data_IF_485564038433
#
_entry.id   IF_485564038433
#
_cell.length_a   1.000
_cell.length_b   1.000
_cell.length_c   1.000
_cell.angle_alpha   90.00
_cell.angle_beta   90.00
_cell.angle_gamma   90.00
#
_symmetry.space_group_name_H-M   'P 1'
#
loop_
_entity.id
_entity.type
_entity.pdbx_description
1 polymer ?
#
# COMPACT_ATOMS: atom_id res chain seq x y z
N UNK A 1 56.01 -21.96 -32.41
CA UNK A 1 57.32 -21.50 -31.37
C UNK A 1 56.48 -21.45 -30.44
N UNK A 2 56.12 -22.08 -29.43
CA UNK A 2 56.92 -22.71 -28.04
C UNK A 2 56.65 -21.59 -27.12
N UNK A 3 55.99 -21.98 -26.23
CA UNK A 3 55.82 -22.79 -24.67
C UNK A 3 54.65 -22.72 -23.99
N UNK A 4 54.01 -23.44 -23.77
CA UNK A 4 54.29 -23.97 -22.21
C UNK A 4 54.63 -23.29 -21.32
N UNK A 5 53.74 -23.38 -20.17
CA UNK A 5 53.97 -24.20 -18.85
C UNK A 5 52.52 -23.95 -18.10
N UNK A 6 52.03 -25.10 -17.29
CA UNK A 6 51.98 -25.93 -16.23
C UNK A 6 51.18 -24.80 -15.25
N UNK A 7 50.10 -25.56 -14.70
CA UNK A 7 49.53 -26.24 -13.90
C UNK A 7 49.86 -26.13 -12.56
N UNK A 8 48.80 -25.29 -11.72
CA UNK A 8 48.99 -26.47 -10.57
C UNK A 8 47.06 -26.52 -10.15
N UNK A 9 46.81 -27.85 -9.61
CA UNK A 9 45.73 -27.71 -8.96
C UNK A 9 46.49 -27.31 -7.11
N UNK A 10 45.32 -26.91 -6.73
CA UNK A 10 45.37 -26.85 -5.38
C UNK A 10 43.56 -27.58 -4.13
N UNK A 11 43.48 -28.28 -4.13
CA UNK A 11 42.80 -29.26 -3.62
C UNK A 11 42.91 -28.53 -2.22
N UNK A 12 40.97 -28.21 -1.39
CA UNK A 12 40.88 -28.08 -0.27
C UNK A 12 39.80 -28.69 0.02
N UNK A 13 39.94 -29.70 0.94
CA UNK A 13 38.59 -30.34 1.38
C UNK A 13 37.78 -29.12 2.37
N UNK A 14 36.49 -29.76 2.65
CA UNK A 14 35.29 -29.56 3.51
C UNK A 14 36.20 -29.60 5.27
N UNK A 15 35.53 -28.28 5.83
CA UNK A 15 36.30 -28.29 7.29
C UNK A 15 34.50 -28.30 8.41
N UNK A 16 34.27 -29.80 8.45
CA UNK A 16 33.62 -30.12 9.84
C UNK A 16 32.95 -29.05 10.25
N UNK A 17 30.77 -29.71 10.57
CA UNK A 17 30.33 -29.34 11.09
C UNK A 17 30.37 -29.66 12.61
N UNK A 18 30.45 -28.49 13.02
CA UNK A 18 30.61 -28.45 14.87
C UNK A 18 28.73 -28.71 15.11
N UNK A 19 28.77 -29.65 15.49
CA UNK A 19 27.51 -29.99 16.89
C UNK A 19 27.58 -29.84 17.76
N UNK A 20 27.16 -29.01 18.69
CA UNK A 20 27.19 -28.48 19.78
C UNK A 20 26.11 -29.47 20.83
N UNK A 21 26.67 -30.11 21.49
CA UNK A 21 26.05 -30.86 22.39
C UNK A 21 25.31 -30.13 23.40
N UNK A 22 24.07 -30.65 23.51
CA UNK A 22 23.40 -30.37 24.44
C UNK A 22 23.69 -31.06 25.99
N UNK A 23 23.74 -30.19 26.68
CA UNK A 23 24.15 -30.87 28.18
C UNK A 23 23.54 -30.35 28.94
N UNK A 24 22.40 -31.38 29.36
CA UNK A 24 21.47 -31.12 30.54
C UNK A 24 21.96 -30.88 31.75
N UNK A 25 21.44 -30.32 32.43
CA UNK A 25 20.91 -29.65 34.11
C UNK A 25 20.40 -29.67 34.37
N UNK A 26 20.29 -30.42 34.99
CA UNK A 26 19.84 -30.97 36.36
C UNK A 26 18.78 -30.01 37.28
N UNK A 27 17.91 -30.57 37.60
CA UNK A 27 16.63 -30.84 38.55
C UNK A 27 17.56 -29.65 40.09
N UNK A 28 16.58 -28.61 40.13
CA UNK A 28 16.92 -27.87 41.23
C UNK A 28 15.47 -27.90 42.31
N UNK A 29 15.31 -28.69 42.39
CA UNK A 29 13.69 -28.70 43.29
C UNK A 29 13.86 -27.76 44.47
N UNK A 30 12.76 -26.84 44.47
CA UNK A 30 12.95 -25.86 45.84
C UNK A 30 11.92 -26.31 46.32
N UNK A 31 11.82 -27.30 47.40
CA UNK A 31 10.68 -27.55 48.18
C UNK A 31 10.57 -26.71 49.10
N UNK A 32 9.31 -25.99 48.77
CA UNK A 32 9.17 -24.94 50.46
C UNK A 32 8.44 -25.89 51.16
N UNK A 33 9.17 -25.57 52.45
CA UNK A 33 8.66 -26.68 53.67
C UNK A 33 7.29 -26.57 53.80
N UNK A 34 6.42 -27.41 53.76
CA UNK A 34 5.28 -27.24 54.52
C UNK A 34 5.15 -27.03 56.10
N UNK A 35 4.84 -26.22 56.60
CA UNK A 35 4.75 -25.68 58.09
C UNK A 35 3.35 -25.76 57.74
N UNK A 36 2.56 -26.61 58.80
CA UNK A 36 1.83 -26.46 60.01
C UNK A 36 -0.36 -26.23 59.41
N UNK A 37 -0.73 -27.18 58.67
CA UNK A 37 -2.36 -27.05 58.19
C UNK A 37 -2.60 -27.04 59.29
N UNK A 38 -3.04 -25.82 60.50
CA UNK A 38 -3.94 -26.58 62.11
C UNK A 38 -4.21 -24.87 62.30
N UNK A 39 -4.89 -24.67 61.53
CA UNK A 39 -5.56 -23.51 62.09
C UNK A 39 -6.77 -23.06 60.24
N UNK A 40 -7.97 -23.43 60.35
CA UNK A 40 -8.97 -23.76 59.61
C UNK A 40 -9.93 -22.91 60.32
N UNK A 41 -9.38 -21.28 60.03
CA UNK A 41 -10.25 -20.55 60.17
C UNK A 41 -10.44 -19.41 58.89
N UNK A 42 -11.18 -19.54 58.06
CA UNK A 42 -11.45 -18.88 56.79
C UNK A 42 -11.41 -19.19 55.63
N UNK A 43 -12.44 -20.38 55.54
CA UNK A 43 -12.88 -20.43 54.25
C UNK A 43 -12.99 -19.39 52.81
N UNK A 44 -13.09 -18.42 53.70
CA UNK A 44 -13.12 -17.09 52.64
C UNK A 44 -12.24 -16.28 52.38
N UNK A 45 -10.85 -16.90 53.37
CA UNK A 45 -9.99 -16.36 52.67
C UNK A 45 -9.13 -17.38 51.36
N UNK A 46 -9.57 -18.47 51.72
CA UNK A 46 -8.67 -19.55 50.54
C UNK A 46 -9.63 -18.96 49.33
N UNK A 47 -11.09 -19.10 49.40
CA UNK A 47 -11.69 -18.65 47.97
C UNK A 47 -11.38 -17.34 47.43
N UNK A 48 -11.05 -15.86 48.42
CA UNK A 48 -10.64 -15.06 47.86
C UNK A 48 -9.31 -15.26 47.13
N UNK A 49 -8.37 -16.21 48.09
CA UNK A 49 -6.90 -16.11 47.51
C UNK A 49 -7.19 -17.02 46.08
N UNK A 50 -8.16 -17.95 45.96
CA UNK A 50 -8.19 -18.44 44.90
C UNK A 50 -8.85 -18.30 43.55
N UNK A 51 -9.56 -17.34 44.20
CA UNK A 51 -10.40 -16.37 43.24
C UNK A 51 -9.08 -15.19 42.23
N UNK A 52 -8.58 -15.09 43.29
CA UNK A 52 -7.32 -13.88 42.84
C UNK A 52 -6.03 -14.77 42.32
N UNK A 53 -5.42 -15.64 42.26
CA UNK A 53 -5.17 -16.79 41.42
C UNK A 53 -5.89 -17.12 40.17
N UNK A 54 -6.90 -17.37 40.56
CA UNK A 54 -7.80 -18.09 38.80
C UNK A 54 -7.78 -16.82 38.44
N UNK A 55 -8.07 -14.90 38.68
CA UNK A 55 -8.26 -13.91 38.11
C UNK A 55 -6.45 -13.83 37.18
N UNK A 56 -5.24 -13.82 38.64
CA UNK A 56 -4.49 -13.89 37.62
C UNK A 56 -3.79 -14.62 36.59
N UNK A 57 -4.17 -15.79 36.82
CA UNK A 57 -3.88 -17.09 35.50
C UNK A 57 -5.06 -16.32 34.17
N UNK A 58 -5.91 -15.83 34.58
CA UNK A 58 -6.31 -15.44 33.42
C UNK A 58 -5.93 -14.29 32.44
N UNK A 59 -5.91 -13.43 33.22
CA UNK A 59 -4.81 -11.98 33.21
C UNK A 59 -4.00 -12.67 32.53
N UNK A 60 -2.82 -14.15 33.23
CA UNK A 60 -1.60 -14.13 32.03
C UNK A 60 -2.42 -14.65 30.79
N UNK A 61 -3.17 -16.00 30.81
CA UNK A 61 -3.33 -16.62 29.73
C UNK A 61 -3.77 -15.18 28.29
N UNK A 62 -4.64 -14.02 28.99
CA UNK A 62 -4.56 -13.17 28.01
C UNK A 62 -3.81 -12.44 27.37
N UNK A 63 -2.62 -12.06 28.76
CA UNK A 63 -1.27 -11.77 28.13
C UNK A 63 -0.02 -12.24 26.83
N UNK A 64 -0.78 -13.70 27.10
CA UNK A 64 0.29 -14.42 26.74
C UNK A 64 -0.41 -14.81 25.51
N UNK A 65 -1.68 -14.58 24.79
CA UNK A 65 -2.56 -14.72 23.64
C UNK A 65 -2.20 -13.54 23.19
N UNK A 66 -1.97 -12.45 23.78
CA UNK A 66 -1.55 -11.30 23.00
C UNK A 66 -0.20 -11.42 22.62
N UNK A 67 0.86 -11.73 23.44
CA UNK A 67 1.98 -11.67 23.19
C UNK A 67 2.29 -12.50 21.59
N UNK A 68 1.47 -13.89 22.20
CA UNK A 68 1.46 -14.85 20.87
C UNK A 68 1.18 -14.21 19.49
N UNK A 69 0.03 -12.96 19.44
CA UNK A 69 -0.48 -12.34 18.29
C UNK A 69 0.42 -11.34 18.03
N UNK A 70 1.30 -10.69 18.93
CA UNK A 70 2.32 -9.66 18.71
C UNK A 70 3.16 -10.67 17.84
N UNK A 71 3.81 -11.77 18.48
CA UNK A 71 4.98 -12.45 17.87
C UNK A 71 4.69 -12.95 15.95
N UNK A 72 3.25 -13.27 16.18
CA UNK A 72 2.94 -13.91 15.08
C UNK A 72 2.74 -12.24 13.82
N UNK A 73 2.31 -11.21 14.22
CA UNK A 73 2.54 -10.07 13.32
C UNK A 73 3.64 -9.65 13.27
N UNK A 74 5.02 -10.08 14.10
CA UNK A 74 6.09 -9.42 13.88
C UNK A 74 7.09 -10.73 12.95
N UNK A 75 6.56 -11.76 13.10
CA UNK A 75 6.95 -13.44 12.10
C UNK A 75 6.39 -12.48 10.81
N UNK A 76 5.10 -12.38 10.25
CA UNK A 76 4.14 -11.85 9.10
C UNK A 76 5.06 -11.10 8.78
N UNK A 77 5.32 -9.65 9.58
CA UNK A 77 6.23 -8.67 9.01
C UNK A 77 7.65 -8.82 8.44
N UNK A 78 8.15 -9.96 8.75
CA UNK A 78 9.61 -10.25 9.28
C UNK A 78 9.68 -11.18 7.62
N UNK A 79 8.58 -11.86 7.50
CA UNK A 79 8.57 -12.98 6.36
C UNK A 79 8.42 -12.12 5.36
N UNK A 80 7.50 -10.63 4.96
CA UNK A 80 7.22 -9.66 4.08
C UNK A 80 8.50 -9.09 3.69
N UNK A 81 9.38 -8.69 5.21
CA UNK A 81 10.59 -8.24 5.01
C UNK A 81 11.72 -8.71 3.92
N UNK A 82 12.06 -10.09 4.67
CA UNK A 82 12.55 -11.36 4.13
C UNK A 82 12.32 -11.63 2.43
N UNK A 83 10.88 -11.27 1.94
CA UNK A 83 10.31 -11.77 0.66
C UNK A 83 10.89 -10.11 -0.35
N UNK A 84 11.00 -8.93 0.47
CA UNK A 84 11.15 -7.74 -0.09
C UNK A 84 12.41 -7.68 -0.47
N UNK A 85 13.56 -8.21 0.51
CA UNK A 85 14.83 -8.13 0.83
C UNK A 85 15.63 -9.22 -0.43
N UNK A 86 14.52 -10.36 -0.40
CA UNK A 86 15.13 -11.25 -1.60
C UNK A 86 14.95 -11.25 -2.97
N UNK A 87 13.69 -9.90 -3.33
CA UNK A 87 13.21 -9.03 -4.68
C UNK A 87 13.91 -8.17 -4.96
N UNK A 88 14.99 -7.15 -4.10
CA UNK A 88 15.83 -6.38 -3.62
C UNK A 88 17.21 -6.61 -4.56
N UNK A 89 17.26 -8.19 -3.76
CA UNK A 89 18.83 -8.70 -4.01
C UNK A 89 18.81 -9.46 -5.45
N UNK A 90 17.29 -10.02 -6.08
CA UNK A 90 17.26 -10.51 -7.46
C UNK A 90 17.43 -9.24 -8.12
N UNK A 91 16.64 -7.84 -8.41
CA UNK A 91 16.84 -6.89 -8.97
C UNK A 91 18.31 -6.42 -9.00
N UNK A 92 19.33 -6.27 -7.85
CA UNK A 92 20.38 -5.96 -7.80
C UNK A 92 21.48 -6.86 -8.78
N UNK A 93 21.04 -8.18 -8.27
CA UNK A 93 22.08 -9.10 -9.40
C UNK A 93 21.64 -8.93 -10.63
N UNK A 94 20.11 -8.82 -11.22
CA UNK A 94 19.97 -8.39 -11.88
C UNK A 94 20.71 -7.08 -13.43
N UNK A 95 20.87 -6.17 -11.86
CA UNK A 95 21.73 -5.02 -12.49
C UNK A 95 23.05 -5.35 -13.08
N UNK A 96 23.50 -5.84 -11.62
CA UNK A 96 25.06 -6.85 -11.88
C UNK A 96 25.49 -7.35 -13.12
N UNK A 97 24.47 -8.04 -13.38
CA UNK A 97 24.57 -8.82 -14.87
C UNK A 97 24.30 -8.19 -15.75
N UNK A 98 23.56 -6.88 -15.96
CA UNK A 98 23.69 -6.24 -17.05
C UNK A 98 24.53 -4.95 -17.21
N UNK A 99 25.32 -4.63 -15.69
CA UNK A 99 26.27 -3.99 -16.05
C UNK A 99 27.76 -4.88 -16.25
N UNK A 100 27.89 -6.40 -16.31
CA UNK A 100 28.75 -6.90 -16.39
C UNK A 100 28.66 -6.78 -17.97
N UNK A 101 27.53 -7.09 -18.83
CA UNK A 101 27.31 -7.10 -20.33
C UNK A 101 27.55 -5.80 -21.01
N UNK A 102 27.46 -4.68 -20.66
CA UNK A 102 27.35 -3.29 -20.83
C UNK A 102 28.73 -3.28 -21.23
N UNK A 103 30.03 -3.67 -19.76
CA UNK A 103 31.32 -3.88 -19.52
C UNK A 103 32.07 -4.69 -20.60
N UNK A 104 31.47 -5.64 -20.87
CA UNK A 104 31.66 -6.49 -21.94
C UNK A 104 31.86 -5.86 -23.25
N UNK A 105 30.45 -5.77 -23.97
CA UNK A 105 29.92 -4.75 -24.95
C UNK A 105 30.90 -3.49 -25.03
N UNK A 106 31.46 -2.62 -24.24
CA UNK A 106 32.40 -1.52 -23.95
C UNK A 106 33.64 -1.71 -24.78
N UNK A 107 34.17 -3.42 -23.99
CA UNK A 107 35.41 -3.67 -24.25
C UNK A 107 35.16 -4.21 -25.87
N UNK A 108 34.33 -4.81 -26.11
CA UNK A 108 34.20 -5.50 -27.89
C UNK A 108 34.11 -4.11 -28.50
N UNK A 109 33.55 -3.27 -28.13
CA UNK A 109 33.40 -1.52 -29.31
C UNK A 109 35.28 -1.04 -29.13
N UNK A 110 35.89 -1.04 -27.87
CA UNK A 110 37.05 -0.31 -27.89
C UNK A 110 37.92 -1.27 -28.88
N UNK A 111 37.64 -2.56 -28.84
CA UNK A 111 38.47 -3.26 -30.08
C UNK A 111 37.99 -2.90 -31.22
N UNK A 112 36.92 -3.10 -31.72
CA UNK A 112 36.11 -2.70 -32.86
C UNK A 112 36.83 -1.16 -33.11
N UNK A 113 36.79 -0.27 -32.54
CA UNK A 113 37.54 0.80 -32.99
C UNK A 113 39.02 1.11 -32.94
N UNK A 114 39.63 -0.21 -32.14
CA UNK A 114 41.16 -0.30 -32.70
C UNK A 114 41.19 -0.92 -34.10
N UNK A 115 40.86 -1.66 -34.86
CA UNK A 115 40.53 -2.37 -35.34
C UNK A 115 40.55 -1.81 -36.95
N UNK A 116 39.32 -1.07 -36.69
CA UNK A 116 39.09 0.26 -38.11
C UNK A 116 39.88 1.41 -37.91
N UNK A 117 41.22 1.51 -36.69
CA UNK A 117 41.98 2.38 -36.56
C UNK A 117 43.45 1.77 -37.14
N UNK A 118 43.49 0.82 -37.34
CA UNK A 118 44.94 -0.05 -38.37
C UNK A 118 44.39 -0.37 -39.54
N UNK A 119 42.90 -0.51 -39.89
CA UNK A 119 42.63 -0.16 -41.47
C UNK A 119 43.19 1.18 -42.01
N UNK A 120 42.37 2.58 -40.83
CA UNK A 120 42.50 3.83 -41.59
C UNK A 120 44.11 3.82 -41.59
N UNK A 121 44.91 3.14 -41.08
CA UNK A 121 46.78 3.36 -41.53
C UNK A 121 47.18 2.42 -42.59
N UNK A 122 46.52 1.33 -42.86
CA UNK A 122 46.97 0.45 -44.02
C UNK A 122 46.08 1.15 -45.57
N UNK A 123 45.17 2.29 -45.13
CA UNK A 123 44.60 2.50 -45.87
C UNK A 123 45.38 3.76 -47.04
N UNK A 124 45.68 4.47 -45.85
CA UNK A 124 46.69 5.99 -46.22
C UNK A 124 48.29 5.73 -47.13
N UNK A 125 48.46 3.59 -47.09
CA UNK A 125 49.38 3.35 -48.01
C UNK A 125 49.08 3.30 -49.25
N UNK A 126 47.92 3.64 -49.83
CA UNK A 126 47.63 3.35 -51.34
C UNK A 126 47.09 4.58 -52.25
N UNK A 127 47.50 5.07 -52.45
CA UNK A 127 46.73 6.44 -52.88
C UNK A 127 45.59 6.54 -54.55
N UNK A 128 45.47 5.08 -54.46
CA UNK A 128 44.86 4.82 -55.78
C UNK A 128 43.12 4.05 -55.39
N UNK A 129 42.99 3.56 -53.92
CA UNK A 129 42.03 3.53 -53.71
C UNK A 129 41.07 4.32 -52.67
N UNK A 130 41.75 5.40 -52.90
CA UNK A 130 41.37 6.52 -51.39
C UNK A 130 39.75 7.30 -52.33
N UNK A 131 39.58 7.05 -53.67
CA UNK A 131 38.07 7.61 -53.66
C UNK A 131 36.99 6.59 -53.42
N UNK A 132 37.26 4.76 -53.68
CA UNK A 132 35.83 4.28 -53.31
C UNK A 132 35.97 3.99 -51.64
N UNK A 133 36.98 4.41 -50.74
CA UNK A 133 37.13 4.12 -50.13
C UNK A 133 36.60 5.41 -48.89
N UNK A 134 36.69 6.61 -49.88
CA UNK A 134 36.20 7.73 -49.21
C UNK A 134 34.87 7.55 -49.02
N UNK A 135 34.22 7.26 -50.11
CA UNK A 135 32.79 6.81 -50.26
C UNK A 135 32.20 5.87 -49.13
N UNK A 136 33.17 4.68 -49.10
CA UNK A 136 32.67 4.01 -47.88
C UNK A 136 32.77 4.76 -46.04
N UNK A 137 33.79 5.28 -46.24
CA UNK A 137 33.90 6.33 -44.75
C UNK A 137 32.42 7.28 -44.63
N UNK A 138 32.05 7.61 -45.91
CA UNK A 138 30.91 8.58 -45.95
C UNK A 138 29.90 7.61 -45.21
N UNK A 139 29.56 7.06 -45.89
CA UNK A 139 28.52 5.47 -45.53
C UNK A 139 28.33 5.49 -44.23
N UNK A 140 29.56 5.01 -43.58
CA UNK A 140 29.72 4.47 -42.23
C UNK A 140 29.49 5.92 -41.46
N UNK A 141 29.95 7.04 -41.56
CA UNK A 141 29.97 8.16 -41.22
C UNK A 141 28.30 8.49 -40.94
N UNK A 142 27.57 8.43 -42.18
CA UNK A 142 26.22 9.06 -42.07
C UNK A 142 25.68 7.58 -41.63
N UNK A 143 25.50 6.46 -41.31
CA UNK A 143 25.18 5.30 -40.73
C UNK A 143 25.71 5.77 -39.18
N UNK A 144 26.40 6.21 -38.58
CA UNK A 144 26.84 6.63 -37.12
C UNK A 144 26.64 7.57 -36.67
N UNK A 145 26.11 8.96 -37.37
CA UNK A 145 25.37 9.99 -37.33
C UNK A 145 23.74 9.33 -37.42
N UNK A 146 23.06 8.14 -37.84
CA UNK A 146 22.20 7.93 -37.44
C UNK A 146 22.07 7.40 -36.11
N UNK A 147 22.97 6.09 -35.93
CA UNK A 147 23.31 5.59 -34.59
C UNK A 147 23.14 6.67 -33.51
N UNK A 148 24.34 7.38 -33.74
CA UNK A 148 24.27 8.79 -32.87
C UNK A 148 22.87 9.24 -32.52
N UNK A 149 22.18 9.82 -33.53
CA UNK A 149 20.75 10.40 -33.17
C UNK A 149 19.74 9.33 -32.26
N UNK A 150 20.11 7.81 -32.69
CA UNK A 150 19.04 6.63 -32.13
C UNK A 150 19.71 6.85 -30.80
N UNK A 151 20.87 6.88 -30.12
CA UNK A 151 21.38 7.06 -29.22
C UNK A 151 20.82 7.67 -28.55
N UNK A 152 21.00 8.89 -28.76
CA UNK A 152 20.54 9.69 -28.64
C UNK A 152 18.83 10.31 -27.87
N UNK A 153 18.29 9.94 -29.01
CA UNK A 153 17.14 9.67 -28.54
C UNK A 153 16.47 8.45 -27.65
N UNK A 154 17.05 7.70 -27.57
CA UNK A 154 16.79 6.14 -26.30
C UNK A 154 17.65 7.07 -25.33
N UNK A 155 18.65 7.70 -24.85
CA UNK A 155 19.14 8.46 -23.91
C UNK A 155 18.13 9.27 -23.51
N UNK A 156 17.47 9.96 -24.03
CA UNK A 156 16.39 11.30 -24.02
C UNK A 156 15.10 10.59 -23.47
N UNK A 157 15.30 9.40 -23.82
CA UNK A 157 13.74 8.70 -23.72
C UNK A 157 13.90 7.95 -22.10
N UNK A 158 15.19 7.36 -22.13
CA UNK A 158 15.73 6.68 -20.59
C UNK A 158 15.48 7.99 -19.78
N UNK A 159 15.94 8.64 -19.84
CA UNK A 159 16.14 9.82 -19.07
C UNK A 159 15.07 10.21 -18.63
N UNK A 160 13.65 10.20 -19.21
CA UNK A 160 12.57 10.73 -19.30
C UNK A 160 12.08 9.48 -18.22
N UNK A 161 11.81 8.34 -18.90
CA UNK A 161 11.71 7.26 -17.78
C UNK A 161 12.29 6.67 -16.76
N UNK A 162 13.43 7.63 -16.41
CA UNK A 162 14.10 7.23 -14.83
C UNK A 162 13.75 8.53 -14.60
N UNK A 163 13.04 9.37 -14.78
CA UNK A 163 12.94 10.65 -13.83
C UNK A 163 11.28 10.32 -13.14
N UNK A 164 10.74 9.63 -14.21
CA UNK A 164 9.09 9.24 -13.88
C UNK A 164 9.55 8.08 -12.81
N UNK A 165 10.05 7.16 -12.93
CA UNK A 165 10.14 6.16 -11.66
C UNK A 165 10.62 6.41 -10.78
N UNK A 166 11.66 7.78 -10.78
CA UNK A 166 12.34 8.69 -9.37
C UNK A 166 11.20 9.34 -9.19
N UNK A 167 10.59 10.32 -9.43
CA UNK A 167 9.02 10.69 -9.20
C UNK A 167 8.19 9.46 -8.49
N UNK A 168 7.97 8.49 -9.16
CA UNK A 168 6.77 7.36 -9.06
C UNK A 168 7.45 6.69 -7.20
N UNK A 169 8.85 6.52 -7.18
CA UNK A 169 9.42 6.13 -6.07
C UNK A 169 9.21 6.71 -5.30
N UNK A 170 9.84 8.42 -5.15
CA UNK A 170 9.49 9.19 -3.90
C UNK A 170 8.53 9.37 -3.60
N UNK A 171 7.11 9.75 -4.51
CA UNK A 171 5.89 9.08 -4.18
C UNK A 171 5.25 8.03 -3.43
N UNK A 172 6.08 6.83 -3.79
CA UNK A 172 5.75 5.73 -2.61
C UNK A 172 6.61 5.56 -1.61
N UNK A 173 7.40 6.34 -1.51
CA UNK A 173 8.50 6.19 0.27
C UNK A 173 7.30 7.34 0.90
N UNK A 174 6.69 8.69 0.24
CA UNK A 174 6.19 9.44 1.25
C UNK A 174 5.32 9.03 1.67
N UNK A 175 4.06 8.00 0.52
CA UNK A 175 2.91 7.29 1.09
C UNK A 175 3.27 6.31 2.14
N UNK A 176 4.07 5.83 2.20
CA UNK A 176 4.47 4.75 3.06
C UNK A 176 5.03 5.52 4.17
N UNK A 177 5.41 6.44 4.46
CA UNK A 177 5.64 7.49 5.66
C UNK A 177 4.10 8.47 6.07
N UNK A 178 3.29 8.47 4.95
CA UNK A 178 2.57 8.82 5.57
C UNK A 178 1.05 7.95 6.49
N UNK A 179 1.55 6.65 5.78
CA UNK A 179 0.48 5.42 5.86
C UNK A 179 1.11 4.69 7.48
N UNK A 180 2.71 5.05 7.90
CA UNK A 180 3.33 4.68 8.95
C UNK A 180 2.87 5.74 10.18
N UNK A 181 2.53 6.82 9.92
CA UNK A 181 2.03 7.44 10.69
C UNK A 181 0.68 7.34 11.25
N UNK A 182 -0.23 7.66 10.31
CA UNK A 182 -1.76 7.34 10.36
C UNK A 182 -1.98 5.57 10.93
N UNK A 183 -1.13 5.00 10.76
CA UNK A 183 -1.10 3.25 11.78
C UNK A 183 -0.73 3.67 13.12
N UNK A 184 0.29 4.35 13.48
CA UNK A 184 1.12 5.08 14.63
C UNK A 184 -0.22 5.48 15.82
N UNK A 185 -0.76 6.35 15.12
CA UNK A 185 -1.61 7.49 16.34
C UNK A 185 -2.86 6.54 16.44
N UNK A 186 -3.39 5.81 15.94
CA UNK A 186 -4.75 4.90 16.29
C UNK A 186 -4.55 3.76 17.22
N UNK A 187 -2.81 3.72 16.97
CA UNK A 187 -2.24 2.17 17.84
C UNK A 187 -1.82 2.66 18.96
N UNK A 188 -1.06 4.33 18.78
CA UNK A 188 -0.71 4.71 20.33
C UNK A 188 -1.77 5.17 21.44
N UNK A 189 -3.18 5.30 19.89
CA UNK A 189 -4.41 5.92 21.32
C UNK A 189 -4.74 4.60 21.56
N UNK A 190 -5.11 3.73 21.14
CA UNK A 190 -5.52 2.10 21.90
C UNK A 190 -4.62 1.74 22.86
N UNK A 191 -3.23 2.01 22.88
CA UNK A 191 -2.22 1.39 24.05
C UNK A 191 -2.70 2.57 25.59
N UNK A 192 -2.37 3.14 24.92
CA UNK A 192 -2.70 4.41 26.17
C UNK A 192 -4.30 4.05 26.91
N UNK A 193 -5.02 4.15 26.04
CA UNK A 193 -6.49 3.63 26.58
C UNK A 193 -6.45 2.14 27.51
N UNK A 194 -5.52 1.65 26.84
CA UNK A 194 -5.64 0.53 27.88
C UNK A 194 -4.67 0.30 28.88
N UNK A 195 -3.92 0.96 29.05
CA UNK A 195 -2.35 1.34 29.81
C UNK A 195 -3.78 2.11 30.78
N UNK A 196 -3.97 2.93 30.86
CA UNK A 196 -5.22 3.92 31.75
C UNK A 196 -5.73 2.56 32.26
N UNK A 197 -7.00 1.90 31.56
CA UNK A 197 -7.74 1.49 31.94
C UNK A 197 -7.73 0.39 32.93
N UNK A 198 -6.09 -0.12 32.19
CA UNK A 198 -5.73 -1.27 33.28
C UNK A 198 -4.80 -0.91 34.92
N UNK A 199 -4.76 0.44 35.01
CA UNK A 199 -4.08 0.99 35.93
C UNK A 199 -4.91 1.26 36.93
N UNK A 200 -6.14 2.21 36.75
CA UNK A 200 -7.31 3.02 36.61
C UNK A 200 -8.40 1.61 37.28
N UNK A 201 -8.57 0.25 36.87
CA UNK A 201 -10.17 -0.24 36.19
C UNK A 201 -11.02 -0.36 38.08
N UNK A 202 -10.37 -0.14 38.81
CA UNK A 202 -11.23 -0.59 40.29
C UNK A 202 -11.80 1.35 40.61
N UNK A 203 -11.12 2.29 40.43
CA UNK A 203 -11.65 3.34 40.76
C UNK A 203 -12.49 4.04 39.59
N UNK A 204 -12.96 3.55 38.25
CA UNK A 204 -13.61 4.05 37.50
C UNK A 204 -14.77 3.59 37.59
N UNK A 205 -15.81 4.13 37.62
CA UNK A 205 -17.53 3.71 37.46
C UNK A 205 -17.66 2.52 36.03
N UNK A 206 -19.02 2.04 36.02
CA UNK A 206 -19.17 1.05 35.22
C UNK A 206 -19.35 1.84 33.92
N UNK A 207 -19.65 3.39 34.01
CA UNK A 207 -20.30 4.06 32.79
C UNK A 207 -18.63 4.60 32.32
N UNK A 208 -17.91 4.92 32.85
CA UNK A 208 -16.41 5.22 32.30
C UNK A 208 -15.78 4.22 31.65
N UNK A 209 -15.96 3.06 32.19
CA UNK A 209 -15.15 1.72 31.69
C UNK A 209 -15.77 1.29 30.32
N UNK A 210 -17.10 1.75 30.56
CA UNK A 210 -17.73 1.85 29.24
C UNK A 210 -17.57 2.51 28.09
N UNK A 211 -17.59 3.89 28.18
CA UNK A 211 -16.44 4.83 27.59
C UNK A 211 -15.43 4.39 27.11
N UNK A 212 -14.35 4.16 27.63
CA UNK A 212 -13.25 3.69 27.44
C UNK A 212 -12.79 2.24 26.54
N UNK A 213 -14.27 1.37 26.68
CA UNK A 213 -14.17 0.64 25.98
C UNK A 213 -14.93 0.40 24.44
N UNK A 214 -15.70 2.08 24.39
CA UNK A 214 -16.33 2.47 23.23
C UNK A 214 -15.28 3.15 22.41
N UNK A 215 -14.32 3.88 23.24
CA UNK A 215 -13.28 4.28 22.57
C UNK A 215 -12.56 3.58 21.95
N UNK A 216 -12.15 2.21 22.66
CA UNK A 216 -11.05 0.90 22.13
C UNK A 216 -11.51 0.76 21.08
N UNK A 217 -12.85 0.59 20.72
CA UNK A 217 -13.46 -0.16 19.92
C UNK A 217 -13.68 1.20 18.78
N UNK A 218 -13.47 2.24 18.89
CA UNK A 218 -13.42 3.06 17.92
C UNK A 218 -12.28 2.94 17.01
N UNK A 219 -10.93 3.13 17.95
CA UNK A 219 -9.80 3.37 17.35
C UNK A 219 -9.35 2.08 16.71
N UNK A 220 -9.70 0.80 17.51
CA UNK A 220 -9.64 -0.65 16.70
C UNK A 220 -10.49 -0.59 15.23
N UNK A 221 -11.47 -0.11 15.26
CA UNK A 221 -12.12 -0.09 13.91
C UNK A 221 -11.50 0.70 12.83
N UNK A 222 -11.10 1.81 13.54
CA UNK A 222 -10.26 3.18 12.27
C UNK A 222 -8.96 1.98 11.73
N UNK A 223 -8.06 1.65 13.03
CA UNK A 223 -7.12 0.81 11.99
C UNK A 223 -7.50 -0.27 11.29
N UNK A 224 -8.43 -1.56 11.36
CA UNK A 224 -8.57 -2.16 10.72
C UNK A 224 -9.08 -1.44 9.14
N UNK A 225 -10.11 -0.56 9.30
CA UNK A 225 -10.35 0.37 7.78
C UNK A 225 -9.36 0.89 7.49
N UNK A 226 -8.10 1.02 8.30
CA UNK A 226 -6.80 1.66 7.17
C UNK A 226 -6.31 0.62 6.43
N UNK A 227 -6.37 -0.42 7.73
CA UNK A 227 -5.50 -1.90 6.97
C UNK A 227 -5.83 -2.10 5.62
N UNK A 228 -6.99 -2.55 5.95
CA UNK A 228 -7.97 -3.24 4.45
C UNK A 228 -7.84 -2.19 3.21
N UNK A 229 -7.73 -0.92 3.64
CA UNK A 229 -7.64 0.24 2.26
C UNK A 229 -6.07 0.17 1.64
N UNK A 230 -5.30 -0.16 2.65
CA UNK A 230 -4.00 -0.12 2.23
C UNK A 230 -3.22 -1.77 1.64
N UNK A 231 -4.33 -2.80 1.94
CA UNK A 231 -4.17 -3.49 1.49
C UNK A 231 -4.93 -4.23 0.05
N UNK A 232 -6.27 -2.97 0.18
CA UNK A 232 -6.64 -3.06 -0.96
C UNK A 232 -5.59 -2.31 -2.45
N UNK A 233 -5.68 -1.12 -1.85
CA UNK A 233 -4.49 -0.44 -2.62
C UNK A 233 -3.33 -0.98 -2.86
N UNK A 234 -2.44 -1.68 -1.91
CA UNK A 234 -0.76 -2.41 -2.45
C UNK A 234 -1.46 -3.41 -3.43
N UNK A 235 -2.53 -4.72 -3.30
CA UNK A 235 -2.82 -5.61 -4.43
C UNK A 235 -3.09 -5.08 -5.97
N UNK A 236 -4.01 -3.73 -5.56
CA UNK A 236 -3.91 -2.87 -6.88
C UNK A 236 -2.97 -2.18 -7.71
N UNK A 237 -1.79 -1.95 -6.73
CA UNK A 237 -0.66 -1.66 -7.36
C UNK A 237 0.28 -2.61 -8.30
N UNK A 238 -0.07 -4.06 -7.14
CA UNK A 238 0.58 -5.12 -8.06
C UNK A 238 -0.04 -5.73 -9.29
N UNK A 239 -1.08 -5.27 -9.38
CA UNK A 239 -1.61 -6.02 -10.62
C UNK A 239 -3.05 -7.16 -9.95
N UNK A 240 -2.73 -7.67 -8.44
CA UNK A 240 -3.17 -8.67 -8.12
C UNK A 240 -4.66 -9.00 -7.87
N UNK A 241 -5.41 -7.72 -7.83
CA UNK A 241 -6.86 -7.74 -7.72
C UNK A 241 -7.34 -8.28 -9.20
N UNK A 242 -7.71 -9.18 -9.29
CA UNK A 242 -8.40 -9.44 -10.77
C UNK A 242 -9.29 -8.54 -11.22
N UNK A 243 -9.35 -8.62 -12.22
CA UNK A 243 -10.27 -7.27 -13.32
C UNK A 243 -11.24 -8.51 -14.28
N UNK A 244 -12.33 -8.18 -13.57
CA UNK A 244 -13.80 -8.88 -14.13
C UNK A 244 -14.71 -8.03 -14.44
N UNK A 245 -14.37 -7.53 -15.70
CA UNK A 245 -15.51 -6.16 -16.12
C UNK A 245 -16.52 -7.06 -16.20
N UNK A 246 -17.83 -6.63 -15.99
CA UNK A 246 -18.64 -7.43 -16.83
C UNK A 246 -20.37 -5.88 -16.26
N UNK A 247 -21.39 -5.96 -17.70
CA UNK A 247 -23.03 -5.50 -17.52
C UNK A 247 -23.05 -5.05 -16.40
N UNK A 248 -22.88 -4.18 -15.39
CA UNK A 248 -23.06 -3.32 -14.19
C UNK A 248 -24.60 -2.84 -13.83
N UNK A 249 -25.92 -2.83 -13.81
CA UNK A 249 -26.70 -2.29 -13.49
C UNK A 249 -26.04 -1.13 -12.14
N UNK A 250 -26.52 0.09 -12.68
CA UNK A 250 -25.82 1.04 -11.63
C UNK A 250 -27.12 1.11 -9.77
N UNK A 251 -28.27 1.22 -10.40
CA UNK A 251 -29.14 1.29 -9.24
C UNK A 251 -29.00 0.32 -8.85
N UNK A 252 -28.70 -1.16 -8.55
CA UNK A 252 -28.70 -2.29 -7.49
C UNK A 252 -27.61 -1.76 -6.73
N UNK A 253 -26.55 -1.78 -7.37
CA UNK A 253 -25.37 -0.96 -6.52
C UNK A 253 -25.18 0.15 -5.39
N UNK A 254 -25.96 1.36 -6.05
CA UNK A 254 -26.58 2.00 -5.45
C UNK A 254 -26.79 2.05 -4.14
N UNK A 255 -27.87 1.34 -4.35
CA UNK A 255 -29.38 0.59 -3.57
C UNK A 255 -28.75 0.06 -2.04
N UNK A 256 -27.94 -1.08 -2.70
CA UNK A 256 -26.94 -1.68 -1.83
C UNK A 256 -26.01 -1.30 -0.90
N UNK A 257 -25.60 -0.19 -1.54
CA UNK A 257 -24.97 0.95 -0.83
C UNK A 257 -25.09 1.58 0.02
N UNK A 258 -26.52 2.27 0.06
CA UNK A 258 -27.14 2.74 1.05
C UNK A 258 -27.47 2.11 2.01
N UNK A 259 -28.08 0.45 2.11
CA UNK A 259 -28.30 -0.02 2.53
C UNK A 259 -27.46 -0.56 3.51
N UNK A 260 -26.41 -0.74 3.28
CA UNK A 260 -24.72 -1.16 4.06
C UNK A 260 -24.60 0.29 5.23
N UNK A 261 -25.21 1.90 4.56
CA UNK A 261 -24.79 2.67 5.41
C UNK A 261 -26.02 3.38 5.93
N UNK A 262 -27.16 2.63 6.15
CA UNK A 262 -28.22 3.20 6.62
C UNK A 262 -28.05 3.56 7.84
N UNK A 263 -27.67 3.24 8.95
CA UNK A 263 -27.24 3.09 10.11
C UNK A 263 -26.67 4.88 10.53
N UNK A 264 -25.81 5.28 9.73
CA UNK A 264 -24.80 6.21 9.58
C UNK A 264 -25.42 7.57 9.03
N UNK A 265 -26.68 7.15 8.21
CA UNK A 265 -27.45 8.14 7.27
C UNK A 265 -28.65 8.22 8.74
N UNK A 266 -28.90 7.42 9.08
CA UNK A 266 -29.71 7.62 10.62
C UNK A 266 -29.78 8.38 11.32
N UNK A 267 -28.25 7.86 11.95
CA UNK A 267 -27.57 8.64 13.18
C UNK A 267 -27.37 10.30 13.04
N UNK A 268 -27.06 10.91 11.53
CA UNK A 268 -26.97 12.39 11.23
C UNK A 268 -28.81 13.13 10.41
N UNK A 269 -29.66 11.59 10.72
CA UNK A 269 -30.77 12.16 10.12
C UNK A 269 -30.63 12.16 8.46
N UNK A 270 -30.27 12.67 7.76
CA UNK A 270 -30.12 12.56 6.53
C UNK A 270 -31.06 12.27 6.01
N UNK A 271 -31.15 13.03 4.79
CA UNK A 271 -32.58 12.86 3.41
C UNK A 271 -31.42 11.98 2.27
N UNK A 272 -31.49 11.28 1.97
CA UNK A 272 -30.73 10.78 0.97
C UNK A 272 -32.14 10.46 -0.42
N UNK A 273 -31.50 11.10 -1.64
CA UNK A 273 -32.45 10.62 -2.76
C UNK A 273 -31.46 10.03 -4.19
N UNK A 274 -31.95 9.31 -4.33
CA UNK A 274 -31.72 8.44 -6.08
C UNK A 274 -32.44 9.29 -7.24
N UNK A 275 -31.47 9.61 -8.20
CA UNK A 275 -32.04 9.80 -8.89
C UNK A 275 -31.12 8.95 -10.37
N UNK A 276 -31.21 7.40 -10.13
CA UNK A 276 -30.75 6.77 -11.03
C UNK A 276 -31.75 5.75 -11.91
N UNK A 277 -31.61 6.17 -13.27
CA UNK A 277 -32.27 5.48 -14.05
C UNK A 277 -32.42 3.66 -13.92
N UNK A 278 -33.29 2.90 -14.23
CA UNK A 278 -32.77 1.16 -14.35
C UNK A 278 -31.80 1.42 -15.43
N UNK A 279 -32.57 1.76 -16.40
CA UNK A 279 -31.16 1.59 -17.79
C UNK A 279 -29.81 2.27 -17.87
N UNK A 280 -29.33 2.78 -16.82
CA UNK A 280 -28.23 3.21 -16.57
C UNK A 280 -27.12 1.93 -16.33
N UNK A 281 -26.42 1.33 -17.25
CA UNK A 281 -25.80 0.26 -17.15
C UNK A 281 -23.98 0.66 -17.35
N UNK A 282 -22.89 0.61 -17.16
CA UNK A 282 -21.86 0.24 -17.55
C UNK A 282 -21.28 -0.90 -17.60
N UNK A 283 -19.76 -1.18 -18.01
CA UNK A 283 -18.78 -2.16 -18.40
C UNK A 283 -17.85 -1.70 -17.80
N UNK A 284 -17.91 -2.51 -16.37
CA UNK A 284 -17.24 -2.36 -15.49
C UNK A 284 -17.04 -3.56 -14.46
N UNK A 285 -15.98 -3.27 -13.74
CA UNK A 285 -15.94 -4.59 -12.46
C UNK A 285 -16.39 -3.95 -11.11
N UNK A 286 -17.67 -5.08 -10.82
CA UNK A 286 -18.99 -4.50 -10.16
C UNK A 286 -17.97 -4.27 -8.48
N UNK A 287 -16.80 -4.71 -8.38
CA UNK A 287 -16.91 -4.97 -6.72
C UNK A 287 -15.69 -3.40 -6.89
N UNK A 288 -15.35 -3.18 -7.83
CA UNK A 288 -14.39 -1.65 -7.92
C UNK A 288 -15.47 -0.73 -8.26
N UNK A 289 -16.46 -0.63 -8.70
CA UNK A 289 -17.73 0.37 -8.72
C UNK A 289 -17.96 0.87 -7.62
N UNK A 290 -18.83 -0.68 -6.91
CA UNK A 290 -19.26 -0.84 -5.57
C UNK A 290 -18.70 0.01 -4.09
N UNK A 291 -17.24 -0.26 -4.50
CA UNK A 291 -16.32 -0.09 -3.51
C UNK A 291 -16.29 2.02 -3.68
N UNK A 292 -16.04 1.98 -4.77
CA UNK A 292 -15.87 3.62 -5.44
C UNK A 292 -17.46 4.34 -5.15
N UNK A 293 -18.43 3.27 -5.36
CA UNK A 293 -19.47 4.92 -4.81
C UNK A 293 -19.82 4.83 -2.91
N UNK A 294 -19.35 3.37 -2.86
CA UNK A 294 -19.85 3.55 -0.68
C UNK A 294 -18.59 4.44 -0.10
N UNK A 295 -17.26 4.60 -0.48
CA UNK A 295 -16.03 5.36 -1.01
C UNK A 295 -17.05 6.96 -0.52
N UNK A 296 -17.34 7.25 -1.63
CA UNK A 296 -18.31 8.70 -2.02
C UNK A 296 -18.81 8.80 -1.38
N UNK A 297 -20.04 7.63 -1.36
CA UNK A 297 -20.98 8.31 -0.13
C UNK A 297 -20.54 8.34 1.17
N UNK A 298 -19.66 7.42 1.83
CA UNK A 298 -19.36 7.38 3.13
C UNK A 298 -19.01 8.53 3.50
N UNK A 299 -17.81 9.67 2.16
CA UNK A 299 -17.43 10.83 2.74
C UNK A 299 -18.50 11.85 2.58
N UNK A 300 -19.13 12.05 1.96
CA UNK A 300 -20.71 12.45 1.96
C UNK A 300 -21.70 12.64 3.09
N UNK A 301 -21.54 11.42 3.71
CA UNK A 301 -22.27 11.49 5.14
C UNK A 301 -21.30 11.36 6.00
N UNK A 302 -19.94 12.09 5.82
CA UNK A 302 -19.39 12.18 6.98
C UNK A 302 -19.29 13.95 6.89
N UNK A 303 -19.16 14.38 5.87
CA UNK A 303 -19.28 15.93 5.57
C UNK A 303 -20.71 16.66 5.82
N UNK A 304 -21.24 16.14 5.73
CA UNK A 304 -22.68 16.09 5.66
C UNK A 304 -23.58 16.89 7.33
N UNK A 305 -23.69 18.20 7.36
CA UNK A 305 -24.47 18.45 8.67
C UNK A 305 -25.49 17.42 9.31
N UNK A 306 -25.48 17.26 10.47
CA UNK A 306 -27.25 16.60 10.67
C UNK A 306 -28.56 17.42 10.63
N UNK A 307 -29.36 16.41 9.45
CA UNK A 307 -30.68 16.75 8.55
C UNK A 307 -29.52 17.52 7.40
N UNK A 308 -28.92 16.95 6.90
CA UNK A 308 -28.40 17.13 5.30
C UNK A 308 -29.12 16.76 4.74
N UNK A 309 -28.83 16.87 3.09
CA UNK A 309 -29.04 15.81 1.76
C UNK A 309 -28.45 15.66 1.43
N UNK A 310 -28.51 14.26 0.61
CA UNK A 310 -27.49 13.70 -0.28
C UNK A 310 -28.59 13.45 -1.43
N UNK A 311 -28.07 13.94 -2.68
CA UNK A 311 -28.31 13.28 -3.86
C UNK A 311 -27.55 12.49 -4.77
N UNK A 312 -27.87 11.34 -4.73
CA UNK A 312 -26.98 10.33 -6.01
C UNK A 312 -27.68 10.71 -7.25
N UNK A 313 -26.93 10.69 -8.27
CA UNK A 313 -27.29 11.17 -10.10
C UNK A 313 -26.59 10.20 -10.78
N UNK A 314 -27.57 9.77 -11.82
CA UNK A 314 -26.81 8.91 -12.99
C UNK A 314 -27.24 9.36 -14.00
N UNK A 315 -26.30 9.91 -14.98
CA UNK A 315 -26.76 11.18 -16.20
C UNK A 315 -25.83 10.31 -17.43
N UNK A 316 -26.82 9.59 -17.95
CA UNK A 316 -26.09 8.51 -19.41
C UNK A 316 -26.40 9.55 -20.33
N UNK A 317 -25.37 10.20 -20.86
CA UNK A 317 -24.77 11.01 -21.84
C UNK A 317 -24.07 10.44 -22.87
N UNK A 318 -24.20 10.26 -24.06
CA UNK A 318 -23.44 9.73 -25.23
C UNK A 318 -23.09 8.55 -25.10
N UNK A 319 -21.71 8.14 -24.81
CA UNK A 319 -20.98 6.88 -24.41
C UNK A 319 -20.79 6.67 -23.46
N UNK A 320 -20.99 7.10 -22.27
CA UNK A 320 -20.77 7.72 -21.21
C UNK A 320 -21.83 7.94 -20.09
N UNK A 321 -21.52 7.01 -18.56
CA UNK A 321 -22.19 7.27 -17.54
C UNK A 321 -21.59 8.09 -16.64
N UNK A 322 -22.04 9.09 -16.12
CA UNK A 322 -21.55 9.54 -15.16
C UNK A 322 -22.71 10.10 -14.04
N UNK A 323 -21.87 9.35 -12.94
CA UNK A 323 -22.24 9.44 -11.69
C UNK A 323 -21.96 10.44 -10.29
N UNK A 324 -23.22 10.79 -10.19
CA UNK A 324 -22.37 12.19 -9.17
C UNK A 324 -23.35 12.03 -7.87
N UNK A 325 -22.33 12.10 -6.51
CA UNK A 325 -22.63 12.21 -5.55
C UNK A 325 -22.66 13.10 -4.62
N UNK A 326 -24.14 13.98 -4.45
CA UNK A 326 -23.76 15.57 -4.18
C UNK A 326 -24.56 15.75 -2.44
N UNK A 327 -23.43 16.63 -1.96
CA UNK A 327 -24.32 17.15 -0.46
C UNK A 327 -24.16 18.40 -0.35
N UNK A 328 -24.68 18.78 0.82
CA UNK A 328 -24.76 19.74 1.12
C UNK A 328 -24.10 20.21 2.58
N UNK A 329 -22.93 19.61 2.68
CA UNK A 329 -21.97 19.82 3.68
C UNK A 329 -21.21 21.23 3.91
N UNK A 330 -20.27 20.85 4.47
CA UNK A 330 -19.21 21.82 4.47
C UNK A 330 -18.34 22.59 3.90
N UNK A 331 -18.21 21.90 2.45
CA UNK A 331 -17.83 22.05 1.43
C UNK A 331 -15.89 22.00 1.57
N UNK A 332 -15.49 22.42 0.67
CA UNK A 332 -13.76 22.28 0.48
C UNK A 332 -13.35 23.58 -0.34
N UNK A 333 -11.99 23.92 0.30
CA UNK A 333 -11.35 25.67 -0.38
C UNK A 333 -11.28 24.72 -1.53
N UNK A 334 -10.71 25.42 -2.90
CA UNK A 334 -10.05 25.16 -4.16
C UNK A 334 -8.98 24.34 -3.84
N UNK A 335 -8.12 24.94 -3.34
CA UNK A 335 -6.62 24.46 -3.11
C UNK A 335 -6.46 23.25 -2.41
N UNK A 336 -7.41 22.47 -1.62
CA UNK A 336 -7.94 21.16 -1.61
C UNK A 336 -8.24 20.21 -2.51
N UNK A 337 -9.01 20.93 -2.97
CA UNK A 337 -9.99 20.35 -4.12
C UNK A 337 -8.46 19.25 -4.85
N UNK A 338 -7.71 20.21 -5.26
CA UNK A 338 -6.73 19.29 -6.35
C UNK A 338 -5.71 18.70 -5.48
N UNK A 339 -5.55 18.48 -4.32
CA UNK A 339 -4.93 17.46 -3.65
C UNK A 339 -5.55 15.93 -3.45
N UNK A 340 -7.39 16.33 -3.38
CA UNK A 340 -7.64 14.64 -2.72
C UNK A 340 -7.42 13.74 -3.17
N UNK A 341 -7.34 14.24 -5.02
CA UNK A 341 -6.92 12.74 -5.54
C UNK A 341 -5.15 12.52 -5.98
N UNK A 342 -4.76 12.89 -5.39
CA UNK A 342 -2.98 12.88 -5.11
C UNK A 342 -2.26 12.04 -4.14
N UNK A 343 -1.54 11.45 -4.08
CA UNK A 343 -0.84 10.53 -3.40
C UNK A 343 0.13 10.82 -2.48
N UNK A 344 0.93 12.50 -3.16
CA UNK A 344 2.09 13.10 -2.31
C UNK A 344 1.79 14.44 -1.78
N UNK A 345 0.09 14.48 -1.91
CA UNK A 345 -0.16 15.43 -1.07
C UNK A 345 -1.65 14.90 0.33
N UNK A 346 -1.34 13.88 1.15
CA UNK A 346 -2.31 13.22 2.03
C UNK A 346 -3.32 14.88 2.82
N UNK A 347 -4.44 14.97 2.56
CA UNK A 347 -5.26 15.54 3.38
C UNK A 347 -6.49 15.36 3.84
N UNK A 348 -5.93 14.77 5.62
CA UNK A 348 -7.33 14.19 6.58
C UNK A 348 -8.14 15.86 6.50
N UNK A 349 -9.14 15.88 7.00
CA UNK A 349 -10.27 16.30 7.49
C UNK A 349 -10.84 15.53 8.45
N UNK A 350 -11.67 16.22 9.87
CA UNK A 350 -12.00 15.75 10.73
C UNK A 350 -13.83 15.39 10.20
N UNK A 351 -14.48 15.03 10.05
CA UNK A 351 -16.19 14.92 9.33
C UNK A 351 -16.80 16.01 10.39
N UNK A 352 -17.99 15.96 10.20
CA UNK A 352 -18.78 17.22 11.66
C UNK A 352 -19.07 16.61 12.34
N UNK A 353 -19.41 15.63 12.77
CA UNK A 353 -19.28 14.57 14.01
C UNK A 353 -18.21 13.55 14.98
N UNK A 354 -16.87 14.71 14.17
CA UNK A 354 -15.58 13.92 14.49
C UNK A 354 -14.75 12.74 14.05
N UNK A 355 -15.93 12.30 12.97
CA UNK A 355 -15.45 11.37 12.32
C UNK A 355 -14.02 11.22 11.86
N UNK A 356 -13.45 10.64 11.64
CA UNK A 356 -11.13 10.40 11.15
C UNK A 356 -11.22 9.71 10.18
N UNK A 357 -10.74 9.95 8.91
CA UNK A 357 -10.51 9.24 7.12
C UNK A 357 -9.14 9.09 7.65
N UNK A 358 -9.31 7.88 6.75
CA UNK A 358 -7.93 7.38 6.41
C UNK A 358 -7.11 7.95 5.17
N UNK A 359 -7.47 9.33 4.19
CA UNK A 359 -7.44 10.19 2.94
C UNK A 359 -6.47 8.86 2.18
N UNK A 360 -7.24 7.40 2.24
CA UNK A 360 -6.54 6.69 0.98
C UNK A 360 -7.95 5.90 0.04
N UNK A 361 -9.05 6.17 0.70
CA UNK A 361 -10.43 6.34 -0.05
C UNK A 361 -10.82 6.92 -1.29
N UNK A 362 -10.11 7.75 -1.15
CA UNK A 362 -10.24 8.63 -2.83
C UNK A 362 -9.64 8.24 -3.63
N UNK A 363 -8.18 8.21 -3.39
CA UNK A 363 -7.05 7.41 -4.39
C UNK A 363 -7.18 6.31 -4.72
N UNK A 364 -7.78 5.31 -3.99
CA UNK A 364 -8.38 3.92 -4.00
C UNK A 364 -9.86 4.23 -5.57
N UNK A 365 -10.67 5.28 -4.94
CA UNK A 365 -11.42 5.22 -5.70
C UNK A 365 -10.86 6.00 -7.37
N UNK A 366 -9.90 7.09 -7.66
CA UNK A 366 -9.47 7.47 -8.87
C UNK A 366 -8.59 6.12 -9.32
N UNK A 367 -8.30 5.37 -9.14
CA UNK A 367 -7.63 3.87 -9.15
C UNK A 367 -8.19 2.98 -9.87
N UNK A 368 -9.63 2.50 -9.19
CA UNK A 368 -10.49 1.80 -10.03
C UNK A 368 -11.33 2.35 -11.22
N UNK A 369 -11.80 4.07 -10.71
CA UNK A 369 -12.46 4.64 -11.79
C UNK A 369 -11.76 4.14 -13.20
N UNK A 370 -10.06 5.19 -12.88
CA UNK A 370 -9.43 4.71 -14.21
C UNK A 370 -8.99 3.54 -14.77
N UNK A 371 -8.86 2.24 -14.00
CA UNK A 371 -9.19 0.89 -14.47
C UNK A 371 -9.90 0.32 -15.28
N UNK A 372 -11.42 1.11 -14.63
CA UNK A 372 -11.90 0.80 -15.74
C UNK A 372 -12.31 1.97 -16.75
N UNK A 373 -11.01 2.62 -17.27
CA UNK A 373 -11.66 3.50 -18.42
C UNK A 373 -12.18 4.60 -18.31
N UNK A 374 -12.42 5.21 -16.95
CA UNK A 374 -13.20 6.37 -17.27
C UNK A 374 -12.39 7.18 -16.22
N UNK A 375 -12.92 8.81 -15.70
CA UNK A 375 -12.39 9.63 -15.06
C UNK A 375 -13.19 10.11 -13.49
N UNK A 376 -12.33 9.99 -12.39
CA UNK A 376 -13.19 11.23 -11.20
C UNK A 376 -12.91 12.58 -11.18
N UNK A 377 -14.01 13.17 -10.36
CA UNK A 377 -13.10 14.51 -10.56
C UNK A 377 -14.06 15.08 -9.36
N UNK A 378 -14.07 16.16 -8.79
CA UNK A 378 -15.20 17.26 -7.54
C UNK A 378 -15.35 18.33 -8.14
N UNK A 379 -15.95 18.65 -7.60
CA UNK A 379 -16.91 20.36 -7.30
C UNK A 379 -17.37 20.64 -6.38
N UNK A 380 -16.48 21.31 -5.67
CA UNK A 380 -17.00 22.10 -4.29
C UNK A 380 -16.65 23.38 -3.99
N UNK A 381 -17.82 23.73 -2.99
CA UNK A 381 -17.27 25.43 -2.67
C UNK A 381 -17.76 25.17 -1.17
N UNK A 382 -17.15 26.50 -0.22
CA UNK A 382 -16.95 26.19 1.35
C UNK A 382 -18.73 26.29 1.71
N UNK A 383 -18.95 26.06 2.66
CA UNK A 383 -19.93 25.80 3.02
C UNK A 383 -21.55 25.99 2.04
N UNK A 384 -21.15 25.10 0.97
CA UNK A 384 -22.24 24.78 0.17
C UNK A 384 -22.19 23.48 -0.32
N UNK A 385 -21.46 22.79 0.19
CA UNK A 385 -21.43 21.14 0.16
C UNK A 385 -20.34 21.19 -1.08
N UNK A 386 -20.34 19.62 -1.20
CA UNK A 386 -19.28 19.19 -2.63
C UNK A 386 -20.31 18.33 -3.58
N UNK A 387 -19.54 17.73 -4.69
CA UNK A 387 -20.33 16.92 -5.52
C UNK A 387 -19.02 16.44 -6.15
N UNK A 388 -19.01 15.05 -5.45
CA UNK A 388 -18.13 13.98 -6.44
C UNK A 388 -18.81 13.29 -7.61
N UNK A 389 -18.07 13.53 -8.40
CA UNK A 389 -18.42 12.82 -9.82
C UNK A 389 -17.20 11.60 -10.23
N UNK A 390 -18.01 10.56 -10.91
CA UNK A 390 -16.97 9.59 -11.91
C UNK A 390 -18.00 9.43 -13.06
N UNK A 391 -17.31 9.44 -14.08
CA UNK A 391 -17.21 8.77 -15.12
C UNK A 391 -17.26 7.56 -15.77
N UNK A 392 -18.02 6.74 -16.38
CA UNK A 392 -17.74 5.45 -16.57
C UNK A 392 -18.10 4.97 -18.35
N UNK A 393 -17.49 3.85 -19.19
CA UNK A 393 -17.96 3.29 -20.29
C UNK A 393 -19.33 2.92 -19.96
N UNK A 394 -20.23 3.72 -21.05
CA UNK A 394 -21.61 2.96 -21.05
C UNK A 394 -21.21 1.49 -21.63
N UNK A 395 -21.98 0.89 -21.13
CA UNK A 395 -22.75 -0.83 -21.97
C UNK A 395 -23.58 -0.90 -22.87
N UNK A 396 -22.79 -1.06 -23.97
CA UNK A 396 -23.86 -1.21 -25.45
C UNK A 396 -24.74 -2.43 -25.25
#
# INVERSE_FOLDING_TARGET
>A
MTSESQNKKDTTKPGKQDSVDVTKSDDGGHSVPFEDLSTLERVEDLKAFQFNISKQYTDLEIKRKELELQQKKLEESSEKFRGRTIELFGKMVDLKKAKKIISQQNEQLEKQQYEISIQQIQLESTNQKFRERTIELFGKMVDLKKAKKTISLQNDELEQQRKKLHELNASKDKFFSIIAHDLRNPIAGFLNLTDILSENFSSFSEKESKEFIDLMNHASKQLYNLLENLLQWSRSQTGSIPYEPKIVALKPVVENTIDLLMMNIENKKLKVSIEVNEQCRVFADENMITTVIRNLLSNSIKFSNINGLIKIKADCINEQVTVSIIDNGVGMKKDDQEKLFRIDKHHTTQGTSNETGTGLGLILCKEFVERNGGKIWVESDLNKGSTFSFALPKSH
#
